data_IF_103136956899
#
_entry.id   IF_103136956899
#
_cell.length_a   1.000
_cell.length_b   1.000
_cell.length_c   1.000
_cell.angle_alpha   90.00
_cell.angle_beta   90.00
_cell.angle_gamma   90.00
#
_symmetry.space_group_name_H-M   'P 1'
#
loop_
_entity.id
_entity.type
_entity.pdbx_description
1 polymer ?
#
# COMPACT_ATOMS: atom_id res chain seq x y z
N UNK A 1 8.44 -11.85 -4.65
CA UNK A 1 8.55 -11.14 -5.94
C UNK A 1 8.09 -9.72 -5.92
N UNK A 2 8.23 -8.74 -5.69
CA UNK A 2 7.69 -7.72 -6.13
C UNK A 2 8.43 -6.63 -7.16
N UNK A 3 7.29 -6.19 -7.71
CA UNK A 3 8.25 -5.81 -8.87
C UNK A 3 8.39 -4.17 -9.13
N UNK A 4 9.18 -3.85 -7.99
CA UNK A 4 9.09 -2.47 -7.15
C UNK A 4 10.14 -1.67 -8.76
N UNK A 5 9.67 -0.55 -9.39
CA UNK A 5 10.09 -0.11 -10.53
C UNK A 5 11.23 0.77 -9.76
N UNK A 6 10.96 1.43 -8.57
CA UNK A 6 12.26 2.33 -7.70
C UNK A 6 11.70 2.37 -6.29
N UNK A 7 12.83 1.97 -5.47
CA UNK A 7 13.10 1.67 -4.23
C UNK A 7 13.47 3.00 -3.67
N UNK A 8 14.31 3.87 -4.06
CA UNK A 8 13.80 5.07 -3.39
C UNK A 8 13.27 5.84 -2.94
N UNK A 9 12.25 5.38 -3.60
CA UNK A 9 10.83 6.68 -3.38
C UNK A 9 10.30 5.88 -2.11
N UNK A 10 10.49 6.63 -0.62
CA UNK A 10 9.69 6.21 0.46
C UNK A 10 8.26 6.41 0.35
N UNK A 11 7.34 5.46 0.88
CA UNK A 11 5.96 6.11 0.52
C UNK A 11 5.30 5.29 2.00
N UNK A 12 4.92 6.11 2.51
CA UNK A 12 3.83 5.18 3.15
C UNK A 12 2.08 4.30 3.00
N UNK A 13 1.84 3.55 3.09
CA UNK A 13 0.45 3.12 2.63
C UNK A 13 -0.15 2.92 3.46
N UNK A 14 -1.83 3.22 3.39
CA UNK A 14 -2.63 3.05 4.08
C UNK A 14 -3.83 2.08 3.61
N UNK A 15 -4.21 1.08 4.13
CA UNK A 15 -5.04 -0.21 3.37
C UNK A 15 -6.00 -0.20 4.29
N UNK A 16 -7.48 -0.16 3.68
CA UNK A 16 -9.12 -0.79 4.34
C UNK A 16 -9.33 -1.99 4.07
N UNK A 17 -8.67 -2.92 5.11
CA UNK A 17 -9.52 -4.29 4.59
C UNK A 17 -10.81 -4.86 5.22
N UNK A 18 -11.73 -6.03 4.82
CA UNK A 18 -12.87 -6.06 4.84
C UNK A 18 -12.55 -6.96 5.79
N UNK A 19 -13.04 -6.86 7.42
CA UNK A 19 -12.72 -7.85 8.27
C UNK A 19 -13.23 -9.67 8.10
N UNK A 20 -14.33 -9.90 7.06
CA UNK A 20 -14.57 -10.98 7.23
C UNK A 20 -14.17 -11.62 6.13
N UNK A 21 -13.75 -11.09 5.28
CA UNK A 21 -12.83 -11.75 3.58
C UNK A 21 -11.75 -11.64 3.50
N UNK A 22 -11.15 -10.47 4.48
CA UNK A 22 -9.84 -10.23 4.64
C UNK A 22 -9.39 -9.25 3.35
N UNK A 23 -10.12 -9.46 2.35
CA UNK A 23 -9.87 -8.63 0.70
C UNK A 23 -9.64 -7.20 1.38
N UNK A 24 -8.84 -6.32 0.63
CA UNK A 24 -8.27 -4.89 0.39
C UNK A 24 -9.22 -4.51 -0.86
N UNK A 25 -10.12 -3.57 -0.22
CA UNK A 25 -11.60 -2.54 -0.18
C UNK A 25 -10.62 -1.36 -1.00
N UNK A 26 -9.93 -0.81 -0.61
CA UNK A 26 -9.28 0.60 -0.82
C UNK A 26 -7.59 0.71 -0.26
N UNK A 27 -7.22 1.11 -1.09
CA UNK A 27 -5.82 1.77 -0.53
C UNK A 27 -5.24 3.81 -0.76
N UNK A 28 -4.77 3.57 0.16
CA UNK A 28 -4.20 5.18 -0.45
C UNK A 28 -2.59 5.34 -0.27
N UNK A 29 -2.06 6.11 -0.91
CA UNK A 29 -0.63 6.14 -0.69
C UNK A 29 0.26 7.71 -0.46
N UNK A 30 1.01 8.05 -0.24
CA UNK A 30 1.37 9.16 0.14
C UNK A 30 3.07 9.30 0.57
N UNK A 31 3.66 10.31 0.02
CA UNK A 31 5.35 10.47 0.19
C UNK A 31 5.22 10.36 1.69
N UNK A 32 6.72 9.87 1.99
CA UNK A 32 7.76 9.77 3.25
C UNK A 32 8.74 10.33 3.58
N UNK A 33 8.94 11.38 2.73
CA UNK A 33 10.21 12.32 3.15
C UNK A 33 10.48 12.68 4.48
#
# INVERSE_FOLDING_TARGET
WSFVFRSKDKVWIWIAMNRETREIVAYACGDRS
#
